data_IF_277386224279
#
_entry.id   IF_277386224279
#
_cell.length_a   1.000
_cell.length_b   1.000
_cell.length_c   1.000
_cell.angle_alpha   90.00
_cell.angle_beta   90.00
_cell.angle_gamma   90.00
#
_symmetry.space_group_name_H-M   'P 1'
#
loop_
_entity.id
_entity.type
_entity.pdbx_description
1 polymer ?
#
# COMPACT_ATOMS: atom_id res chain seq x y z
N UNK A 1 -60.17 14.93 -13.05
CA UNK A 1 -59.81 16.34 -13.39
C UNK A 1 -60.42 17.64 -12.04
N UNK A 2 -59.59 16.71 -10.92
CA UNK A 2 -58.22 17.39 -11.34
C UNK A 2 -57.58 18.92 -10.97
N UNK A 3 -56.86 19.55 -9.95
CA UNK A 3 -55.82 19.10 -9.74
C UNK A 3 -55.54 19.59 -8.10
N UNK A 4 -54.52 19.09 -7.33
CA UNK A 4 -53.60 19.39 -6.23
C UNK A 4 -53.06 20.84 -7.40
N UNK A 5 -52.15 21.48 -6.09
CA UNK A 5 -51.06 21.46 -5.57
C UNK A 5 -50.80 22.48 -4.32
N UNK A 6 -50.56 21.95 -3.09
CA UNK A 6 -50.34 22.83 -2.10
C UNK A 6 -48.58 22.46 -1.46
N UNK A 7 -47.68 23.07 -2.59
CA UNK A 7 -46.57 22.71 -1.64
C UNK A 7 -45.72 24.10 -2.28
N UNK A 8 -45.52 24.87 -1.61
CA UNK A 8 -44.36 26.15 -1.61
C UNK A 8 -43.23 25.12 -1.44
N UNK A 9 -42.38 25.40 -2.47
CA UNK A 9 -40.90 24.57 -2.92
C UNK A 9 -39.94 25.71 -1.91
N UNK A 10 -40.14 25.08 -0.86
CA UNK A 10 -39.30 25.56 0.33
C UNK A 10 -37.82 25.06 -0.62
N UNK A 11 -36.53 26.34 -0.84
CA UNK A 11 -35.44 25.64 -1.08
C UNK A 11 -34.93 24.80 -0.55
N UNK A 12 -34.39 23.41 -0.77
CA UNK A 12 -33.50 22.96 -0.11
C UNK A 12 -32.05 22.98 -0.21
N UNK A 13 -32.04 24.25 0.76
CA UNK A 13 -31.09 24.74 1.45
C UNK A 13 -30.06 23.09 1.47
N UNK A 14 -29.03 23.34 0.11
CA UNK A 14 -27.70 22.06 0.46
C UNK A 14 -26.92 23.13 1.52
N UNK A 15 -27.72 22.46 2.20
CA UNK A 15 -27.19 22.74 3.86
C UNK A 15 -25.24 21.74 4.09
N UNK A 16 -24.36 22.71 3.89
CA UNK A 16 -23.22 22.24 4.14
C UNK A 16 -23.01 20.90 3.60
N UNK A 17 -21.58 20.78 2.97
CA UNK A 17 -21.06 19.86 3.27
C UNK A 17 -19.74 20.38 3.56
N UNK A 18 -20.20 19.80 5.32
CA UNK A 18 -19.36 20.25 6.47
C UNK A 18 -18.43 19.01 6.51
N UNK A 19 -17.05 20.00 6.60
CA UNK A 19 -16.06 19.13 6.61
C UNK A 19 -16.22 17.93 7.86
N UNK A 20 -15.83 16.51 7.52
CA UNK A 20 -16.02 15.23 8.69
C UNK A 20 -14.71 15.37 9.63
N UNK A 21 -15.05 14.67 10.47
CA UNK A 21 -13.44 14.63 11.44
C UNK A 21 -12.89 13.97 11.09
N UNK A 22 -13.03 12.94 10.03
CA UNK A 22 -11.66 12.33 9.04
C UNK A 22 -11.33 13.21 8.30
N UNK A 23 -11.72 14.20 7.31
CA UNK A 23 -11.33 15.34 6.67
C UNK A 23 -10.39 16.14 7.39
N UNK A 24 -10.46 16.46 8.84
CA UNK A 24 -9.79 17.35 9.27
C UNK A 24 -8.85 16.52 10.21
N UNK A 25 -8.41 15.09 10.62
CA UNK A 25 -7.88 14.37 10.81
C UNK A 25 -6.67 13.94 10.09
N UNK A 26 -6.93 13.47 8.84
CA UNK A 26 -6.56 13.87 7.49
C UNK A 26 -5.49 14.93 6.87
N UNK A 27 -6.40 16.16 7.00
CA UNK A 27 -5.55 17.10 6.54
C UNK A 27 -4.55 17.56 8.02
N UNK A 28 -4.26 17.38 9.47
CA UNK A 28 -3.51 17.10 10.42
C UNK A 28 -2.28 16.38 10.01
N UNK A 29 -2.21 15.40 9.74
CA UNK A 29 -1.63 14.26 9.69
C UNK A 29 -1.03 14.46 7.77
N UNK A 30 -1.64 15.11 6.81
CA UNK A 30 -0.68 15.59 5.81
C UNK A 30 -0.03 17.09 6.18
N UNK A 31 0.21 17.55 6.92
CA UNK A 31 0.23 18.64 7.84
C UNK A 31 1.57 18.34 8.54
N UNK A 32 1.65 16.79 9.68
CA UNK A 32 2.46 16.46 10.23
C UNK A 32 3.41 16.07 9.38
N UNK A 33 2.56 15.52 7.86
CA UNK A 33 4.29 15.09 7.07
C UNK A 33 4.70 15.53 6.50
N UNK A 34 4.23 16.73 6.02
CA UNK A 34 5.07 17.90 5.71
C UNK A 34 6.12 18.06 6.37
N UNK A 35 5.99 18.81 7.55
CA UNK A 35 6.26 19.74 8.50
C UNK A 35 7.44 18.48 9.31
N UNK A 36 7.42 17.19 8.90
CA UNK A 36 8.38 16.19 9.25
C UNK A 36 9.82 16.23 7.85
N UNK A 37 8.92 15.91 6.93
CA UNK A 37 9.92 15.65 5.80
C UNK A 37 10.34 17.67 6.09
N UNK A 38 10.33 18.18 6.46
CA UNK A 38 11.12 19.84 6.22
C UNK A 38 11.84 20.02 7.18
N UNK A 39 11.84 18.97 8.51
CA UNK A 39 12.97 18.94 9.55
C UNK A 39 13.32 18.32 9.49
N UNK A 40 13.26 17.05 9.43
CA UNK A 40 14.35 15.72 9.49
C UNK A 40 15.06 15.81 8.66
N UNK A 41 16.84 15.66 9.40
CA UNK A 41 17.72 15.71 8.27
C UNK A 41 17.82 15.00 7.43
N UNK A 42 17.21 13.59 7.61
CA UNK A 42 17.65 12.31 6.28
C UNK A 42 16.68 12.77 5.33
N UNK A 43 14.94 13.56 6.04
CA UNK A 43 14.20 13.34 4.54
C UNK A 43 14.59 14.80 3.79
N UNK A 44 15.59 16.13 4.11
CA UNK A 44 15.80 16.97 3.76
C UNK A 44 17.22 17.10 3.13
N UNK A 45 17.94 15.50 3.38
CA UNK A 45 19.07 15.56 2.05
C UNK A 45 18.30 14.66 1.47
N UNK A 46 17.62 13.50 1.79
CA UNK A 46 16.74 13.00 0.26
C UNK A 46 15.69 14.22 -0.58
N UNK A 47 15.18 15.61 0.08
CA UNK A 47 14.82 16.61 -0.86
C UNK A 47 13.35 15.93 -0.62
N UNK A 48 12.85 15.37 -0.20
CA UNK A 48 11.52 14.82 -0.21
C UNK A 48 10.62 16.00 -0.53
N UNK A 49 9.87 16.11 -1.34
CA UNK A 49 8.55 17.11 -1.33
C UNK A 49 7.28 16.15 -1.44
N UNK A 50 6.54 16.43 -1.10
CA UNK A 50 5.29 15.50 -1.47
C UNK A 50 4.49 16.11 -2.53
N UNK A 51 4.72 15.05 -3.92
CA UNK A 51 3.89 15.49 -5.23
C UNK A 51 2.94 14.97 -5.41
N UNK A 52 2.57 14.44 -4.38
CA UNK A 52 1.26 13.65 -4.24
C UNK A 52 0.94 13.33 -3.31
N UNK A 53 0.02 12.73 -2.90
CA UNK A 53 -0.90 11.93 -1.16
C UNK A 53 -0.17 10.43 -1.65
N UNK A 54 0.31 10.00 -0.69
CA UNK A 54 0.52 8.77 -0.24
C UNK A 54 -0.57 7.97 -0.64
N UNK A 55 0.04 6.77 -1.65
CA UNK A 55 -1.35 6.21 -2.20
C UNK A 55 -1.47 4.79 -1.58
N UNK A 56 -0.42 4.36 -1.52
CA UNK A 56 0.15 2.56 -1.48
C UNK A 56 0.29 2.29 0.06
N UNK A 57 -0.59 1.29 0.71
CA UNK A 57 0.45 1.01 1.93
C UNK A 57 1.80 0.82 2.12
N UNK A 58 2.56 1.15 3.11
CA UNK A 58 3.65 0.79 3.71
C UNK A 58 4.55 -0.22 4.52
N UNK A 59 5.10 -1.12 4.13
CA UNK A 59 5.81 -2.49 4.83
C UNK A 59 6.63 -1.49 6.11
N UNK A 60 6.43 -2.27 7.10
CA UNK A 60 7.34 -1.67 8.19
C UNK A 60 8.97 -2.07 8.21
N UNK A 61 9.39 -1.26 8.41
CA UNK A 61 11.32 -1.00 8.67
C UNK A 61 11.43 -2.22 9.48
N UNK A 62 12.65 -2.92 9.01
CA UNK A 62 13.31 -4.03 9.97
C UNK A 62 14.18 -3.29 10.48
N UNK A 63 14.20 -4.13 11.51
CA UNK A 63 15.69 -3.38 12.78
C UNK A 63 17.22 -4.31 12.31
N UNK A 64 17.87 -3.33 11.76
CA UNK A 64 18.57 -3.72 11.13
C UNK A 64 19.70 -2.83 11.88
N UNK A 65 20.91 -3.86 11.80
CA UNK A 65 22.61 -3.23 12.56
C UNK A 65 23.56 -2.15 11.84
N UNK A 66 22.47 -2.32 10.23
CA UNK A 66 23.47 -2.01 9.34
C UNK A 66 23.27 -0.83 8.49
N UNK A 67 24.04 0.50 8.38
CA UNK A 67 23.78 1.63 7.68
C UNK A 67 22.90 1.78 6.20
N UNK A 68 23.66 0.79 5.50
CA UNK A 68 23.23 0.76 4.07
C UNK A 68 21.59 -0.36 4.02
N UNK A 69 21.65 -0.69 4.93
CA UNK A 69 19.98 -1.59 5.27
C UNK A 69 18.70 -0.44 5.69
N UNK A 70 19.39 0.35 6.80
CA UNK A 70 18.29 1.24 7.05
C UNK A 70 18.45 2.66 6.09
N UNK A 71 19.59 3.26 5.42
CA UNK A 71 19.35 3.68 3.80
C UNK A 71 18.02 3.30 3.35
N UNK A 72 18.31 1.68 2.86
CA UNK A 72 17.33 1.13 1.98
C UNK A 72 15.89 0.82 2.38
N UNK A 73 16.03 0.74 3.54
CA UNK A 73 14.54 0.77 4.09
C UNK A 73 13.68 2.31 4.16
N UNK A 74 14.75 3.10 3.88
CA UNK A 74 14.18 4.52 3.88
C UNK A 74 13.71 4.81 2.40
N UNK A 75 14.44 4.23 1.80
CA UNK A 75 13.73 4.09 -0.24
C UNK A 75 12.77 3.01 -0.65
N UNK A 76 12.87 2.02 0.11
CA UNK A 76 11.68 1.17 0.20
C UNK A 76 10.10 1.73 0.47
N UNK A 77 10.52 2.36 1.72
CA UNK A 77 9.18 3.32 1.98
C UNK A 77 8.94 4.40 1.55
N UNK A 78 9.51 5.12 0.92
CA UNK A 78 9.18 6.07 -0.43
C UNK A 78 8.86 5.47 -1.41
N UNK A 79 9.36 4.73 -2.07
CA UNK A 79 8.78 4.04 -3.17
C UNK A 79 7.24 3.33 -2.73
N UNK A 80 7.27 2.67 -2.43
CA UNK A 80 5.89 1.98 -1.46
C UNK A 80 4.67 2.98 -1.36
N UNK A 81 5.12 3.86 -0.68
CA UNK A 81 4.35 5.92 -0.62
C UNK A 81 4.08 6.06 -1.78
N UNK A 82 4.71 5.56 -2.55
CA UNK A 82 4.56 6.78 -4.22
C UNK A 82 5.54 8.03 -4.34
N UNK A 83 6.12 8.23 -3.42
CA UNK A 83 7.21 9.16 -3.23
C UNK A 83 8.31 9.40 -4.04
N UNK A 84 8.77 10.59 -3.97
CA UNK A 84 9.89 10.63 -5.25
C UNK A 84 11.17 11.17 -4.18
N UNK A 85 12.29 10.79 -4.49
CA UNK A 85 13.54 12.27 -3.48
C UNK A 85 13.63 12.97 -4.74
N UNK A 86 14.58 13.73 -4.50
CA UNK A 86 14.91 14.73 -5.06
C UNK A 86 16.55 14.26 -5.79
N UNK A 87 16.99 15.05 -6.49
CA UNK A 87 18.43 15.08 -6.68
C UNK A 87 19.05 15.53 -4.98
N UNK A 88 20.24 14.34 -4.67
CA UNK A 88 20.47 13.91 -3.07
C UNK A 88 22.08 13.20 -3.59
N UNK A 89 22.88 14.10 -2.63
CA UNK A 89 24.64 13.10 -2.61
C UNK A 89 24.40 12.58 -1.45
N UNK A 90 24.78 10.77 -1.58
CA UNK A 90 24.64 9.75 -1.40
C UNK A 90 25.58 9.83 -0.11
N UNK A 91 26.14 10.40 -0.11
CA UNK A 91 27.69 10.53 0.78
C UNK A 91 26.94 11.53 2.10
N UNK A 92 26.17 12.50 1.57
CA UNK A 92 25.58 13.07 2.44
C UNK A 92 24.80 12.36 3.99
N UNK A 93 23.95 11.32 3.25
CA UNK A 93 23.07 10.76 3.93
C UNK A 93 24.07 9.39 4.84
N UNK A 94 25.28 9.00 4.13
CA UNK A 94 25.81 8.16 4.86
C UNK A 94 26.77 8.49 5.47
N UNK A 95 26.81 10.04 5.89
CA UNK A 95 27.70 10.69 6.99
C UNK A 95 26.47 10.53 8.11
N UNK A 96 25.07 10.68 8.06
CA UNK A 96 24.51 10.34 9.41
C UNK A 96 24.79 9.35 10.19
N UNK A 97 24.42 9.46 11.47
CA UNK A 97 24.85 8.51 12.44
C UNK A 97 23.29 7.54 12.25
N UNK A 98 23.98 5.88 12.50
CA UNK A 98 23.11 4.85 12.29
C UNK A 98 21.33 5.30 12.97
N UNK A 99 21.80 5.47 14.47
CA UNK A 99 20.53 5.86 14.98
C UNK A 99 19.71 6.79 14.49
N UNK A 100 20.73 8.31 13.74
CA UNK A 100 19.21 9.13 12.98
C UNK A 100 18.66 8.30 11.98
N UNK A 101 18.92 7.71 11.17
CA UNK A 101 18.26 6.99 9.94
C UNK A 101 17.75 6.32 10.21
N UNK A 102 17.66 5.78 11.65
CA UNK A 102 16.57 4.06 11.94
C UNK A 102 15.44 4.96 12.74
N UNK A 103 15.47 6.56 13.23
CA UNK A 103 14.34 7.08 13.76
C UNK A 103 13.67 7.87 12.87
N UNK A 104 14.57 8.16 11.63
CA UNK A 104 14.08 8.78 10.45
C UNK A 104 12.82 7.34 9.69
N UNK A 105 13.61 7.01 9.90
CA UNK A 105 12.63 5.43 8.71
C UNK A 105 11.75 5.23 9.53
N UNK A 106 11.95 4.85 11.13
CA UNK A 106 10.53 4.57 11.68
C UNK A 106 9.61 6.22 12.09
N UNK A 107 10.12 7.29 11.62
CA UNK A 107 8.77 8.13 12.12
C UNK A 107 7.95 8.75 10.93
N UNK A 108 9.08 8.09 9.57
CA UNK A 108 8.76 8.15 8.03
C UNK A 108 7.36 7.06 7.86
N UNK A 109 7.65 5.64 8.67
CA UNK A 109 6.81 4.72 8.53
C UNK A 109 5.28 5.19 9.29
N UNK A 110 5.36 5.86 10.47
CA UNK A 110 4.38 5.60 11.70
C UNK A 110 3.87 6.75 10.75
N UNK A 111 4.02 8.13 10.21
CA UNK A 111 3.46 8.83 9.50
C UNK A 111 2.55 8.53 8.70
N UNK A 112 3.29 7.71 7.66
CA UNK A 112 2.56 6.91 6.20
C UNK A 112 1.53 5.85 6.70
N UNK A 113 1.87 5.31 7.40
CA UNK A 113 0.87 4.29 8.41
C UNK A 113 -0.92 4.95 8.83
N UNK A 114 -0.76 6.10 9.24
CA UNK A 114 -1.50 6.69 9.22
C UNK A 114 -2.58 7.23 7.94
N UNK A 115 -1.97 7.10 7.61
CA UNK A 115 -2.04 8.34 5.79
C UNK A 115 -2.80 6.76 5.04
N UNK A 116 -2.10 5.75 4.66
CA UNK A 116 -2.43 4.30 3.81
C UNK A 116 -2.21 3.10 4.25
N UNK A 117 -2.46 3.39 5.55
CA UNK A 117 -2.07 1.92 6.42
C UNK A 117 -0.48 1.32 6.05
N UNK A 118 -0.69 -0.02 6.95
CA UNK A 118 0.30 -0.97 7.04
C UNK A 118 0.12 -2.50 6.03
N UNK A 119 1.22 -2.37 5.04
CA UNK A 119 0.88 -3.95 4.50
C UNK A 119 1.16 -5.07 5.29
N UNK A 120 0.29 -5.48 6.07
CA UNK A 120 0.18 -6.68 6.99
C UNK A 120 0.88 -7.12 6.52
N UNK A 121 2.22 -7.82 7.61
CA UNK A 121 3.62 -8.44 7.88
C UNK A 121 2.75 -10.13 7.92
N UNK A 122 2.62 -10.67 6.93
CA UNK A 122 2.52 -12.65 7.39
C UNK A 122 3.63 -13.16 7.78
N UNK A 123 3.81 -12.88 9.30
CA UNK A 123 4.42 -13.68 10.40
C UNK A 123 3.35 -14.25 10.78
N UNK A 124 2.93 -15.61 10.25
CA UNK A 124 2.38 -16.83 10.19
C UNK A 124 1.97 -16.79 12.07
N UNK A 125 0.74 -16.18 12.42
CA UNK A 125 0.49 -16.56 13.82
C UNK A 125 0.00 -17.85 13.65
N UNK A 126 0.98 -19.16 14.14
CA UNK A 126 0.44 -20.33 14.97
C UNK A 126 -0.71 -20.40 15.33
N UNK A 127 -1.47 -20.75 14.82
CA UNK A 127 -3.01 -20.63 15.83
C UNK A 127 -3.07 -21.13 16.93
N UNK A 128 -2.79 -20.98 18.05
CA UNK A 128 -3.12 -21.08 19.52
C UNK A 128 -4.65 -21.80 19.56
N UNK A 129 -4.13 -23.09 20.25
CA UNK A 129 -5.55 -23.33 19.91
C UNK A 129 -6.39 -23.22 20.71
N UNK A 130 -7.73 -23.03 20.91
CA UNK A 130 -8.57 -22.58 21.62
C UNK A 130 -8.63 -22.90 23.25
N UNK A 131 -8.37 -22.50 23.72
CA UNK A 131 -8.27 -22.98 25.56
C UNK A 131 -9.91 -23.39 25.75
N UNK A 132 -10.43 -25.04 24.94
CA UNK A 132 -11.58 -25.03 25.54
C UNK A 132 -12.17 -25.23 26.48
N UNK A 133 -12.33 -24.55 27.52
CA UNK A 133 -13.41 -24.51 28.51
C UNK A 133 -14.42 -25.27 28.16
N UNK A 134 -14.41 -26.78 28.31
CA UNK A 134 -15.82 -27.47 28.26
C UNK A 134 -15.14 -28.31 28.68
N UNK A 135 -15.52 -28.77 30.59
CA UNK A 135 -15.34 -30.22 30.90
C UNK A 135 -16.98 -30.51 31.13
N UNK A 136 -17.63 -31.34 30.16
CA UNK A 136 -18.81 -32.08 30.64
C UNK A 136 -18.61 -33.60 29.57
N UNK A 137 -17.96 -34.29 29.95
CA UNK A 137 -18.94 -35.68 29.85
C UNK A 137 -19.75 -35.90 28.74
N UNK A 138 -20.15 -36.44 28.07
CA UNK A 138 -20.91 -37.71 27.88
C UNK A 138 -20.24 -38.73 26.82
N UNK A 139 -20.27 -39.94 26.97
CA UNK A 139 -19.42 -40.79 26.30
C UNK A 139 -20.32 -41.16 25.12
N UNK A 140 -20.09 -41.36 23.83
CA UNK A 140 -21.05 -42.47 22.51
C UNK A 140 -20.48 -42.79 21.93
N UNK A 141 -20.10 -43.87 21.72
CA UNK A 141 -18.91 -44.64 20.96
C UNK A 141 -19.08 -44.75 19.27
N UNK A 142 -18.27 -45.13 18.90
CA UNK A 142 -17.92 -45.69 17.70
C UNK A 142 -18.55 -45.64 16.30
N UNK A 143 -18.30 -45.12 15.43
CA UNK A 143 -18.57 -46.21 14.27
C UNK A 143 -17.16 -45.72 13.13
N UNK A 144 -16.61 -46.84 12.98
CA UNK A 144 -15.31 -47.07 11.50
C UNK A 144 -16.22 -46.40 10.62
N UNK A 145 -15.58 -46.24 9.14
CA UNK A 145 -15.72 -46.27 8.47
C UNK A 145 -14.42 -45.64 7.67
N UNK A 146 -14.17 -46.73 6.72
CA UNK A 146 -12.72 -46.58 5.94
C UNK A 146 -13.47 -46.26 4.52
N UNK A 147 -12.63 -45.07 3.69
CA UNK A 147 -12.22 -46.04 2.49
C UNK A 147 -11.61 -44.72 1.91
N UNK A 148 -10.20 -44.74 1.45
CA UNK A 148 -9.43 -44.36 0.34
C UNK A 148 -10.00 -44.19 -0.93
N UNK A 149 -9.92 -42.43 -1.04
CA UNK A 149 -10.72 -42.31 -2.83
C UNK A 149 -9.41 -41.70 -2.94
N UNK A 150 -8.36 -42.24 -3.93
CA UNK A 150 -7.14 -41.63 -4.51
C UNK A 150 -7.88 -40.49 -5.77
N UNK A 151 -8.33 -40.05 -5.56
CA UNK A 151 -8.72 -38.95 -7.21
C UNK A 151 -7.64 -38.55 -7.71
N UNK A 152 -7.31 -39.44 -8.45
CA UNK A 152 -6.22 -39.06 -9.61
C UNK A 152 -6.74 -37.75 -10.46
N UNK A 153 -6.83 -36.54 -10.33
CA UNK A 153 -6.67 -35.57 -10.94
C UNK A 153 -5.88 -34.81 -11.77
N UNK A 154 -4.95 -35.26 -12.63
CA UNK A 154 -4.16 -34.56 -13.63
C UNK A 154 -5.09 -33.35 -14.33
N UNK A 155 -4.65 -32.51 -13.63
CA UNK A 155 -5.13 -31.06 -14.38
C UNK A 155 -4.23 -30.29 -15.00
N UNK A 156 -4.57 -30.73 -16.69
CA UNK A 156 -3.05 -30.00 -17.50
C UNK A 156 -3.81 -28.42 -18.04
N UNK A 157 -2.72 -27.74 -17.64
CA UNK A 157 -3.05 -26.47 -17.97
C UNK A 157 -3.49 -26.29 -19.51
N UNK A 158 -4.63 -25.74 -19.31
CA UNK A 158 -5.15 -24.96 -20.82
C UNK A 158 -4.21 -24.46 -21.68
N UNK A 159 -3.13 -24.61 -23.07
CA UNK A 159 -2.85 -23.48 -23.31
C UNK A 159 -3.28 -22.57 -24.68
N UNK A 160 -3.55 -21.49 -24.36
CA UNK A 160 -4.58 -20.24 -25.24
C UNK A 160 -3.54 -20.17 -26.10
N UNK A 161 -4.07 -20.36 -27.36
CA UNK A 161 -3.57 -20.08 -28.69
C UNK A 161 -3.53 -18.19 -29.26
N UNK A 162 -2.42 -17.58 -28.74
CA UNK A 162 -1.87 -16.77 -29.25
C UNK A 162 -2.04 -16.42 -31.02
N UNK A 163 -2.70 -15.14 -31.23
CA UNK A 163 -2.99 -14.71 -31.89
C UNK A 163 -2.14 -14.47 -32.83
N UNK A 164 -1.89 -13.85 -34.64
CA UNK A 164 -0.39 -13.68 -34.89
C UNK A 164 -0.23 -12.08 -34.92
N UNK A 165 1.11 -12.06 -34.41
CA UNK A 165 2.24 -11.55 -33.75
C UNK A 165 2.25 -9.79 -34.88
N UNK A 166 1.60 -8.83 -34.75
CA UNK A 166 1.69 -7.81 -35.12
C UNK A 166 3.13 -7.34 -35.97
N UNK A 167 3.68 -7.68 -36.60
CA UNK A 167 5.31 -7.41 -36.71
C UNK A 167 5.43 -6.13 -38.05
N UNK A 168 3.84 -5.84 -38.65
CA UNK A 168 3.64 -5.62 -39.65
C UNK A 168 3.98 -4.10 -40.26
N UNK A 169 3.97 -3.38 -38.53
CA UNK A 169 3.74 -1.48 -39.14
C UNK A 169 5.90 -0.82 -39.27
N UNK A 170 6.20 -1.48 -39.30
CA UNK A 170 7.78 -0.79 -39.33
C UNK A 170 8.22 -0.88 -40.86
N UNK A 171 7.27 -1.02 -41.79
CA UNK A 171 7.79 -0.82 -43.47
C UNK A 171 7.19 0.31 -43.77
N UNK A 172 6.75 1.32 -42.96
CA UNK A 172 5.80 2.49 -44.02
C UNK A 172 6.71 3.53 -43.79
N UNK A 173 7.26 3.79 -42.69
CA UNK A 173 8.51 5.04 -42.41
C UNK A 173 9.58 4.95 -43.12
N UNK A 174 10.12 3.93 -43.96
CA UNK A 174 11.52 4.18 -44.46
C UNK A 174 11.72 4.58 -45.78
N UNK A 175 10.55 4.73 -46.51
CA UNK A 175 10.72 5.54 -47.92
C UNK A 175 10.67 7.14 -48.01
N UNK A 176 10.35 7.81 -46.99
CA UNK A 176 10.68 9.04 -47.42
C UNK A 176 11.87 9.90 -46.94
N UNK A 177 12.72 9.32 -46.54
CA UNK A 177 14.17 10.30 -46.23
C UNK A 177 15.04 9.66 -47.33
N UNK A 178 14.54 9.59 -48.60
CA UNK A 178 15.57 9.56 -49.40
C UNK A 178 15.20 9.96 -51.37
N UNK A 179 14.31 11.18 -51.18
CA UNK A 179 14.23 11.94 -52.40
C UNK A 179 14.43 13.55 -51.75
N UNK A 180 15.35 14.23 -52.09
CA UNK A 180 15.70 15.15 -53.18
C UNK A 180 17.02 15.81 -52.03
#
# INVERSE_FOLDING_TARGET
MDDEDQIGSSPRSRSGQGWSDEDLENLFYHKELREFLDRDPVMRILRLKQVGDPREPVSAPIKTANKLEAVKDVLRLLKEAGMTTGAFDADDVFDLDLKVIQTATKDLFSKLKILVGEIPQITDPVPSPPASITDRQTSSSHYASAAEDESDLSSEPKRMSLGPSGTSMLEARSKIQRRK
#
